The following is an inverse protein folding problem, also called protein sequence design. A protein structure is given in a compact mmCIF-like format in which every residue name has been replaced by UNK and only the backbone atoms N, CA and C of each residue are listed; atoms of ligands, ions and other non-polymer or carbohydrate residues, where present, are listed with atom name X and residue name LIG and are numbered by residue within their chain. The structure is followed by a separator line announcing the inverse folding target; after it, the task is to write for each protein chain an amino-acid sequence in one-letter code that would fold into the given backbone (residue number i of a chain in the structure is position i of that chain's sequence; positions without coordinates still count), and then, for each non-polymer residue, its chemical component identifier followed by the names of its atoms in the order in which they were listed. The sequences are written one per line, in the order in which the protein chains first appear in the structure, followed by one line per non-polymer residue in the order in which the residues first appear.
data_IF_105983571451
#
_entry.id   IF_105983571451
#
_cell.length_a   1.000
_cell.length_b   1.000
_cell.length_c   1.000
_cell.angle_alpha   90.00
_cell.angle_beta   90.00
_cell.angle_gamma   90.00
#
_symmetry.space_group_name_H-M   'P 1'
#
loop_
_entity.id
_entity.type
_entity.pdbx_description
1 polymer ?
#
# COMPACT_ATOMS: atom_id res chain seq x y z
N UNK A 1 -14.24 -2.49 -15.50
CA UNK A 1 -14.14 -1.33 -13.92
C UNK A 1 -13.85 -2.15 -13.16
N UNK A 2 -12.63 -1.91 -12.39
CA UNK A 2 -12.53 -2.70 -11.18
C UNK A 2 -13.69 -3.32 -10.32
N UNK A 3 -13.57 -4.31 -9.76
CA UNK A 3 -14.81 -4.78 -8.89
C UNK A 3 -15.01 -4.02 -7.62
N UNK A 4 -13.66 -3.95 -6.42
CA UNK A 4 -13.71 -2.88 -5.39
C UNK A 4 -14.04 -1.41 -6.38
N UNK A 5 -13.96 -0.74 -7.38
CA UNK A 5 -14.40 0.63 -7.63
C UNK A 5 -16.19 0.50 -7.99
N UNK A 6 -16.34 -0.68 -8.40
CA UNK A 6 -17.68 -0.97 -8.63
C UNK A 6 -18.60 -0.56 -7.21
N UNK A 7 -18.01 -1.33 -6.04
CA UNK A 7 -18.11 -1.81 -4.50
C UNK A 7 -18.28 -0.20 -4.04
N UNK A 8 -17.23 0.14 -4.31
CA UNK A 8 -17.29 2.04 -3.71
C UNK A 8 -18.33 2.60 -4.52
N UNK A 9 -18.67 2.60 -5.49
CA UNK A 9 -19.78 3.92 -6.28
C UNK A 9 -21.22 3.41 -5.90
N UNK A 10 -21.41 1.65 -5.85
CA UNK A 10 -22.61 1.20 -5.84
C UNK A 10 -23.12 0.87 -3.77
N UNK A 11 -22.28 0.87 -3.37
CA UNK A 11 -22.82 0.48 -1.91
C UNK A 11 -21.75 1.15 -0.65
N UNK A 12 -20.56 1.88 -1.14
CA UNK A 12 -19.52 2.61 -0.06
C UNK A 12 -20.10 3.79 0.06
N UNK A 13 -20.30 4.48 -1.38
CA UNK A 13 -20.87 5.97 -1.50
C UNK A 13 -22.11 6.33 -0.45
N UNK A 14 -23.30 5.28 -0.52
CA UNK A 14 -24.57 5.34 0.01
C UNK A 14 -24.38 5.36 1.50
N UNK A 15 -23.47 3.96 1.97
CA UNK A 15 -22.62 3.96 3.39
C UNK A 15 -22.78 4.99 3.92
N UNK A 16 -21.69 5.65 3.53
CA UNK A 16 -20.68 6.62 4.08
C UNK A 16 -21.61 8.26 3.85
N UNK A 17 -22.67 8.07 3.19
CA UNK A 17 -23.67 9.52 3.15
C UNK A 17 -24.31 9.32 4.05
N UNK A 18 -24.69 8.25 4.39
CA UNK A 18 -26.28 7.92 5.33
C UNK A 18 -25.43 8.39 6.88
N UNK A 19 -24.01 7.49 6.85
CA UNK A 19 -23.69 7.05 8.31
C UNK A 19 -23.09 9.01 8.92
N UNK A 20 -22.41 9.77 7.96
CA UNK A 20 -21.64 10.76 7.96
C UNK A 20 -22.72 12.20 7.63
N UNK A 21 -24.13 11.88 7.10
CA UNK A 21 -24.95 13.04 6.47
C UNK A 21 -24.35 14.04 5.61
N UNK A 22 -23.49 13.59 4.54
CA UNK A 22 -22.84 14.64 3.85
C UNK A 22 -23.73 15.00 2.76
N UNK A 23 -23.83 16.71 2.83
CA UNK A 23 -24.83 17.24 1.90
C UNK A 23 -24.51 17.59 0.34
N UNK A 24 -22.91 16.71 0.25
CA UNK A 24 -22.72 16.85 -1.15
C UNK A 24 -22.03 15.70 -1.53
N UNK A 25 -22.46 14.79 -2.34
CA UNK A 25 -21.77 13.77 -2.94
C UNK A 25 -20.29 13.82 -3.33
N UNK A 26 -19.67 15.31 -3.45
CA UNK A 26 -18.69 14.94 -3.56
C UNK A 26 -17.56 15.67 -2.36
N UNK A 27 -17.83 15.47 -1.20
CA UNK A 27 -17.19 15.20 -0.32
C UNK A 27 -17.06 13.99 1.07
N UNK A 28 -17.71 12.95 0.02
CA UNK A 28 -17.64 11.73 0.27
C UNK A 28 -16.10 11.32 0.41
N UNK A 29 -15.42 10.69 0.90
CA UNK A 29 -13.74 10.51 1.06
C UNK A 29 -13.68 9.26 -0.26
N UNK A 30 -12.67 9.66 -0.61
CA UNK A 30 -12.41 8.85 -2.06
C UNK A 30 -10.43 8.10 -1.54
N UNK A 31 -9.96 7.11 -2.16
CA UNK A 31 -8.70 6.66 -2.83
C UNK A 31 -8.40 7.88 -3.60
N UNK A 32 -7.23 8.56 -3.13
CA UNK A 32 -6.66 9.45 -4.09
C UNK A 32 -5.59 7.99 -4.96
N UNK A 33 -4.96 8.04 -4.19
CA UNK A 33 -3.38 6.75 -4.96
C UNK A 33 -3.29 6.04 -3.62
N UNK A 34 -2.56 5.24 -4.19
CA UNK A 34 -1.57 4.08 -3.20
C UNK A 34 0.03 3.82 -3.53
N UNK A 35 0.32 4.27 -2.51
CA UNK A 35 1.73 4.21 -2.91
C UNK A 35 2.40 3.00 -2.14
N UNK A 36 3.71 2.02 -2.72
CA UNK A 36 3.76 0.80 -2.32
C UNK A 36 5.82 1.92 -2.19
N UNK A 37 6.34 0.90 -1.15
CA UNK A 37 7.58 1.77 -1.24
C UNK A 37 8.17 0.32 -0.43
N UNK A 38 9.22 0.40 -0.67
CA UNK A 38 10.32 -1.09 -0.53
C UNK A 38 12.26 -0.18 -0.35
N UNK A 39 12.32 -0.17 1.06
CA UNK A 39 13.87 0.43 1.93
C UNK A 39 14.43 -0.90 1.19
N UNK A 40 15.51 -0.87 0.91
CA UNK A 40 16.60 -1.99 0.47
C UNK A 40 17.83 -1.44 0.64
N UNK A 41 18.15 -0.98 1.64
CA UNK A 41 19.71 -0.81 2.87
C UNK A 41 20.58 -1.40 2.09
N UNK A 42 20.69 -2.66 1.55
CA UNK A 42 21.34 -3.80 1.15
C UNK A 42 22.14 -3.64 -0.24
N UNK A 43 21.35 -2.63 -0.59
CA UNK A 43 21.59 -2.15 -2.59
C UNK A 43 22.90 -1.73 -2.78
N UNK A 44 23.58 -0.71 -1.10
CA UNK A 44 24.65 -0.11 -0.90
C UNK A 44 26.05 -1.12 -0.87
N UNK A 45 25.36 -2.56 -1.06
CA UNK A 45 26.86 -3.44 -1.13
C UNK A 45 26.89 -3.99 -2.37
N UNK A 46 24.95 -4.20 -3.05
CA UNK A 46 24.54 -5.01 -4.26
C UNK A 46 23.95 -4.31 -4.99
N UNK A 47 24.15 -3.69 -6.28
CA UNK A 47 22.93 -3.22 -7.05
C UNK A 47 22.29 -4.20 -7.23
N UNK A 48 22.41 -5.38 -7.64
CA UNK A 48 22.00 -6.47 -8.32
C UNK A 48 20.45 -6.62 -7.20
N UNK A 49 20.72 -6.58 -5.75
CA UNK A 49 19.60 -6.84 -4.88
C UNK A 49 18.44 -5.69 -5.36
N UNK A 50 18.87 -4.89 -5.72
CA UNK A 50 17.63 -3.53 -6.31
C UNK A 50 17.37 -3.87 -7.49
N UNK A 51 17.91 -4.55 -8.34
CA UNK A 51 16.91 -4.83 -9.59
C UNK A 51 16.03 -6.50 -9.25
N UNK A 52 16.24 -6.83 -8.64
CA UNK A 52 15.60 -8.08 -7.88
C UNK A 52 13.71 -7.37 -7.12
N UNK A 53 14.59 -6.56 -6.56
CA UNK A 53 13.50 -5.64 -5.51
C UNK A 53 12.18 -4.76 -6.56
N UNK A 54 13.21 -4.28 -7.72
CA UNK A 54 12.30 -3.56 -8.49
C UNK A 54 11.30 -4.23 -9.37
N UNK A 55 12.13 -5.76 -9.46
CA UNK A 55 11.06 -6.64 -10.84
C UNK A 55 9.84 -6.90 -9.22
N UNK A 56 10.45 -8.12 -8.39
CA UNK A 56 9.39 -8.18 -7.25
C UNK A 56 8.10 -6.87 -7.25
N UNK A 57 8.32 -5.75 -7.21
CA UNK A 57 7.32 -5.07 -6.95
C UNK A 57 6.66 -4.64 -8.35
N UNK A 58 7.38 -4.91 -9.23
CA UNK A 58 6.72 -4.83 -10.98
C UNK A 58 5.95 -5.67 -11.05
N UNK A 59 5.85 -6.83 -10.96
CA UNK A 59 5.32 -8.04 -10.54
C UNK A 59 3.89 -7.78 -9.69
N UNK A 60 4.03 -7.14 -8.47
CA UNK A 60 2.79 -6.89 -7.56
C UNK A 60 2.24 -5.95 -7.90
N UNK A 61 2.70 -4.27 -8.37
CA UNK A 61 2.16 -3.11 -8.81
C UNK A 61 1.59 -3.33 -10.12
N UNK A 62 2.22 -4.47 -10.96
CA UNK A 62 1.51 -4.28 -12.32
C UNK A 62 2.17 -2.84 -13.17
N UNK A 63 3.38 -2.76 -12.22
CA UNK A 63 3.61 -1.31 -12.64
C UNK A 63 5.34 -1.06 -12.67
N UNK A 64 6.04 -0.73 -13.57
CA UNK A 64 7.63 -0.55 -13.11
C UNK A 64 7.94 0.65 -12.05
N UNK A 65 8.64 0.34 -11.11
CA UNK A 65 9.12 1.32 -9.78
C UNK A 65 10.15 2.16 -10.39
N UNK A 66 9.90 3.14 -9.49
CA UNK A 66 10.83 4.08 -9.80
C UNK A 66 11.90 4.24 -8.97
N UNK A 67 13.36 4.53 -9.21
CA UNK A 67 14.18 4.13 -7.57
C UNK A 67 14.12 5.09 -7.26
N UNK A 68 14.54 5.21 -5.97
CA UNK A 68 14.48 6.35 -4.53
C UNK A 68 16.39 6.37 -4.54
N UNK A 69 16.70 7.34 -4.60
CA UNK A 69 18.24 7.74 -3.95
C UNK A 69 18.44 9.12 -2.88
N UNK A 70 18.92 8.51 -2.56
CA UNK A 70 19.21 8.59 -0.96
C UNK A 70 19.91 11.01 -0.92
N UNK A 71 18.95 11.28 -0.73
CA UNK A 71 19.39 13.04 -0.79
C UNK A 71 20.02 13.81 0.38
N UNK A 72 20.71 12.95 1.28
CA UNK A 72 21.62 13.23 2.09
C UNK A 72 22.29 12.22 2.22
N UNK A 73 24.28 12.44 2.73
CA UNK A 73 25.09 11.65 2.91
C UNK A 73 24.85 11.03 4.74
N UNK A 74 25.59 10.27 5.14
CA UNK A 74 24.77 10.11 6.42
C UNK A 74 25.92 8.60 6.35
N UNK A 75 26.65 8.77 7.08
CA UNK A 75 28.27 8.40 7.64
C UNK A 75 27.32 6.75 8.16
N UNK A 76 26.35 7.16 9.54
CA UNK A 76 26.37 5.94 10.29
C UNK A 76 25.31 4.51 9.15
N UNK A 77 24.86 4.69 8.22
CA UNK A 77 24.41 3.77 7.08
C UNK A 77 25.40 3.56 6.05
N UNK A 78 26.42 4.18 5.73
CA UNK A 78 27.04 4.19 4.95
C UNK A 78 26.90 4.70 3.51
N UNK A 79 26.11 5.49 3.68
CA UNK A 79 25.09 6.00 2.38
C UNK A 79 25.89 7.64 1.67
N UNK A 80 25.75 7.97 0.73
CA UNK A 80 26.21 8.64 0.08
C UNK A 80 25.01 9.45 -0.54
N UNK A 81 24.95 10.76 -1.05
CA UNK A 81 23.93 11.41 -1.44
C UNK A 81 23.55 11.23 -3.36
N UNK A 82 22.87 10.88 -3.70
CA UNK A 82 22.56 10.29 -5.08
C UNK A 82 22.34 8.59 -5.11
N UNK A 83 23.25 7.80 -4.29
CA UNK A 83 22.88 6.65 -4.01
C UNK A 83 21.62 5.82 -3.87
N UNK A 84 21.46 4.68 -5.00
CA UNK A 84 19.65 4.36 -5.32
C UNK A 84 19.95 3.60 -3.89
N UNK A 85 18.56 3.27 -3.01
CA UNK A 85 19.01 2.61 -1.66
C UNK A 85 16.90 2.24 -1.57
N UNK A 86 16.44 1.86 -2.59
CA UNK A 86 14.60 2.05 -2.85
C UNK A 86 14.25 1.63 -4.17
N UNK A 87 12.90 1.46 -4.15
CA UNK A 87 11.97 1.65 -4.91
C UNK A 87 10.53 2.07 -4.57
N UNK A 88 10.25 2.37 -5.27
CA UNK A 88 8.61 2.95 -4.88
C UNK A 88 7.81 3.00 -5.96
N UNK A 89 6.73 2.65 -5.94
CA UNK A 89 5.57 2.65 -6.93
C UNK A 89 4.21 3.72 -6.93
N UNK A 90 3.34 4.41 -7.75
CA UNK A 90 2.18 5.24 -7.64
C UNK A 90 1.48 4.74 -7.75
N UNK A 91 0.39 4.25 -7.70
CA UNK A 91 -0.57 3.35 -8.32
C UNK A 91 -1.84 4.59 -8.04
N UNK A 92 -2.93 4.68 -9.21
CA UNK A 92 -3.66 5.98 -9.16
C UNK A 92 -5.18 5.70 -9.95
N UNK A 93 -6.04 5.90 -9.87
CA UNK A 93 -7.27 5.26 -10.61
C UNK A 93 -7.53 3.83 -10.55
N UNK A 94 -7.49 3.38 -11.72
CA UNK A 94 -8.34 1.62 -11.77
C UNK A 94 -7.62 0.85 -11.14
N UNK A 95 -5.94 1.17 -11.26
CA UNK A 95 -4.69 0.35 -10.71
C UNK A 95 -5.06 0.51 -9.35
N UNK A 96 -5.19 1.45 -8.56
CA UNK A 96 -5.36 1.86 -6.94
C UNK A 96 -5.58 0.58 -6.66
N UNK A 97 -7.35 0.80 -7.48
CA UNK A 97 -8.33 -0.41 -6.89
C UNK A 97 -7.96 -1.82 -7.28
N UNK A 98 -7.81 -2.33 -7.93
CA UNK A 98 -7.31 -3.18 -8.70
C UNK A 98 -5.97 -4.31 -7.59
N UNK A 99 -5.01 -3.11 -6.99
CA UNK A 99 -4.33 -3.38 -5.91
C UNK A 99 -4.71 -3.64 -4.69
N UNK A 100 -5.35 -2.69 -4.65
CA UNK A 100 -6.43 -2.61 -3.22
C UNK A 100 -7.23 -4.16 -3.31
N UNK A 101 -7.67 -4.34 -4.61
CA UNK A 101 -8.51 -5.55 -4.17
C UNK A 101 -7.61 -6.88 -3.83
N UNK A 102 -6.85 -7.36 -4.26
CA UNK A 102 -5.62 -7.95 -4.41
C UNK A 102 -4.93 -7.82 -3.17
N UNK A 103 -4.80 -6.97 -2.40
CA UNK A 103 -4.33 -6.66 -1.05
C UNK A 103 -5.10 -7.42 -0.03
N UNK A 104 -6.58 -6.93 -0.08
CA UNK A 104 -7.55 -7.24 0.69
C UNK A 104 -8.28 -8.78 0.55
N UNK A 105 -8.39 -9.23 -0.47
CA UNK A 105 -8.83 -10.50 -0.70
C UNK A 105 -7.95 -11.73 -1.02
N UNK A 106 -6.66 -11.12 -1.21
CA UNK A 106 -6.09 -12.29 -1.35
C UNK A 106 -4.39 -12.43 -0.33
N UNK A 107 -3.54 -11.25 -0.96
CA UNK A 107 -2.78 -11.08 0.12
C UNK A 107 -2.82 -11.15 1.50
N UNK A 108 -3.81 -10.64 2.51
CA UNK A 108 -3.52 -10.31 3.86
C UNK A 108 -4.51 -11.86 3.99
N UNK A 109 -5.35 -12.64 3.14
CA UNK A 109 -5.85 -13.73 3.86
C UNK A 109 -4.21 -14.68 3.90
N UNK A 110 -3.11 -14.49 3.22
CA UNK A 110 -2.17 -15.41 2.70
C UNK A 110 -0.79 -15.11 4.04
N UNK A 111 -1.26 -13.76 4.86
CA UNK A 111 -0.38 -13.38 5.95
C UNK A 111 -0.22 -14.31 6.92
N UNK A 112 1.09 -14.69 7.71
CA UNK A 112 1.11 -15.65 8.29
C UNK A 112 0.39 -15.14 9.79
N UNK A 113 0.02 -16.09 10.89
CA UNK A 113 -0.95 -15.52 12.27
C UNK A 113 -1.58 -13.75 11.68
N UNK A 114 -2.49 -14.05 10.73
CA UNK A 114 -3.24 -12.81 10.77
C UNK A 114 -4.39 -12.70 11.53
N UNK A 115 -4.23 -11.62 12.22
CA UNK A 115 -5.41 -10.91 13.26
C UNK A 115 -6.49 -10.05 12.90
N UNK A 116 -5.87 -9.42 11.77
CA UNK A 116 -6.36 -8.45 11.25
C UNK A 116 -5.39 -7.08 11.26
N UNK A 117 -5.46 -5.50 10.31
CA UNK A 117 -4.74 -4.41 10.38
C UNK A 117 -4.92 -3.93 11.37
N UNK A 118 -3.76 -3.16 11.88
CA UNK A 118 -3.88 -2.29 12.94
C UNK A 118 -4.88 -1.51 12.47
N UNK A 119 -6.43 -0.67 13.63
CA UNK A 119 -6.62 0.43 13.05
C UNK A 119 -5.94 1.65 13.54
N UNK A 120 -5.29 1.81 14.45
CA UNK A 120 -4.26 3.09 14.68
C UNK A 120 -2.84 3.36 13.93
N UNK A 121 -3.41 2.44 12.58
CA UNK A 121 -1.69 2.90 11.69
C UNK A 121 -2.37 4.39 10.83
N UNK A 122 -3.10 5.07 11.10
CA UNK A 122 -3.76 6.11 10.59
C UNK A 122 -2.55 7.69 10.81
N UNK A 123 -2.79 8.68 10.24
CA UNK A 123 -2.01 10.02 10.31
C UNK A 123 -2.35 11.23 10.87
N UNK A 124 -3.67 10.67 11.19
CA UNK A 124 -4.42 12.12 11.48
C UNK A 124 -5.12 12.54 11.04
N UNK A 125 -4.75 12.49 9.52
CA UNK A 125 -5.06 13.41 8.33
C UNK A 125 -6.21 12.23 6.97
N UNK A 126 -6.46 10.78 7.74
CA UNK A 126 -7.03 10.02 7.13
C UNK A 126 -6.28 9.13 5.83
N UNK A 127 -4.91 9.12 6.51
CA UNK A 127 -4.18 8.21 5.20
C UNK A 127 -3.73 7.03 6.21
N UNK A 128 -3.40 5.87 5.52
CA UNK A 128 -3.02 4.57 5.98
C UNK A 128 -2.06 4.01 5.76
N UNK A 129 -1.32 3.84 6.76
CA UNK A 129 -0.30 2.52 6.36
C UNK A 129 -0.42 1.73 6.95
N UNK A 130 0.25 1.17 6.12
CA UNK A 130 0.24 -1.04 6.51
C UNK A 130 1.95 -1.51 5.82
N UNK A 131 2.52 -1.79 6.97
CA UNK A 131 3.48 -2.76 6.94
C UNK A 131 3.48 -4.06 6.27
N UNK A 132 4.26 -4.33 4.97
CA UNK A 132 3.56 -5.85 5.12
C UNK A 132 5.24 -6.52 5.08
N UNK A 133 5.68 -7.70 6.05
CA UNK A 133 6.97 -8.29 6.29
C UNK A 133 7.32 -8.86 5.29
N UNK A 134 6.60 -9.39 4.12
CA UNK A 134 6.94 -10.80 3.83
C UNK A 134 6.21 -10.30 2.04
N UNK A 135 7.11 -10.38 0.85
CA UNK A 135 6.61 -10.27 -0.06
C UNK A 135 5.68 -11.18 -0.95
N UNK A 136 5.91 -12.71 -0.54
CA UNK A 136 5.09 -13.97 -0.58
C UNK A 136 4.09 -14.30 -0.25
N UNK A 137 3.40 -12.98 0.20
CA UNK A 137 2.06 -12.81 0.33
C UNK A 137 1.25 -13.08 -1.10
N UNK A 138 1.71 -12.27 -1.56
CA UNK A 138 1.48 -12.09 -3.37
C UNK A 138 1.57 -13.31 -3.96
N UNK A 139 0.55 -14.02 -4.81
CA UNK A 139 0.65 -14.97 -5.39
C UNK A 139 1.14 -14.87 -6.79
N UNK A 140 1.67 -13.89 -7.36
CA UNK A 140 2.75 -13.25 -8.32
C UNK A 140 4.12 -13.21 -7.99
N UNK A 141 4.63 -13.28 -7.04
CA UNK A 141 6.15 -13.93 -6.36
C UNK A 141 5.47 -15.36 -6.76
N UNK A 142 7.30 -15.97 -7.04
CA UNK A 142 7.16 -17.31 -7.32
C UNK A 142 8.44 -17.30 -5.86
N UNK A 143 8.32 -18.46 -4.63
CA UNK A 143 9.21 -18.42 -3.79
C UNK A 143 10.57 -19.13 -4.51
N UNK A 144 10.14 -19.78 -5.46
CA UNK A 144 11.62 -20.22 -5.69
C UNK A 144 12.46 -19.58 -6.13
N UNK A 145 11.95 -18.27 -6.76
CA UNK A 145 13.06 -17.17 -7.51
C UNK A 145 13.25 -16.11 -6.79
N UNK A 146 12.69 -16.19 -5.49
CA UNK A 146 12.98 -14.62 -4.61
C UNK A 146 14.74 -15.36 -4.07
N UNK A 147 15.44 -14.24 -4.06
CA UNK A 147 16.59 -14.43 -3.60
C UNK A 147 16.40 -13.78 -2.07
N UNK A 148 15.82 -13.23 -1.41
CA UNK A 148 15.57 -12.62 -0.45
C UNK A 148 14.19 -12.58 -0.27
N UNK A 149 13.82 -12.53 1.19
CA UNK A 149 12.36 -12.14 1.77
C UNK A 149 12.92 -10.89 2.17
N UNK A 150 11.71 -9.91 2.08
CA UNK A 150 11.70 -8.18 1.75
C UNK A 150 10.09 -7.88 2.26
N UNK A 151 10.41 -7.10 3.30
CA UNK A 151 9.12 -6.17 3.10
C UNK A 151 8.58 -5.04 2.57
N UNK A 152 7.76 -4.55 2.81
CA UNK A 152 7.25 -2.95 1.73
C UNK A 152 6.24 -2.75 2.65
N UNK A 153 6.02 -1.29 2.63
CA UNK A 153 5.48 -0.62 3.38
C UNK A 153 3.91 -0.22 2.30
N UNK A 154 2.70 -0.09 2.19
CA UNK A 154 1.94 0.35 1.50
C UNK A 154 1.30 1.49 2.09
N UNK A 155 1.31 2.41 1.91
CA UNK A 155 0.31 3.80 1.79
C UNK A 155 -0.78 4.10 0.79
N UNK A 156 -2.05 4.11 1.58
CA UNK A 156 -3.20 4.61 1.38
C UNK A 156 -3.67 6.14 1.39
N UNK A 157 -3.52 6.66 0.08
CA UNK A 157 -4.24 8.52 0.89
C UNK A 157 -5.37 8.03 -0.03
N UNK A 158 -6.08 8.99 1.00
CA UNK A 158 -7.37 9.19 0.67
C UNK A 158 -7.80 11.03 0.60
N UNK A 159 -8.98 11.51 0.03
CA UNK A 159 -9.60 12.52 0.31
C UNK A 159 -10.30 13.08 2.01
N UNK A 160 -10.34 11.84 2.84
CA UNK A 160 -11.19 12.16 3.81
C UNK A 160 -10.28 13.08 4.94
N UNK A 161 -10.78 13.59 5.73
CA UNK A 161 -10.13 14.50 6.30
C UNK A 161 -9.72 14.35 7.93
N UNK A 162 -10.56 12.94 8.08
CA UNK A 162 -10.62 12.57 9.78
C UNK A 162 -10.13 11.58 9.49
N UNK A 163 -9.58 10.77 10.43
CA UNK A 163 -8.83 8.86 10.88
C UNK A 163 -10.14 8.15 10.81
N UNK A 164 -11.32 8.83 11.10
CA UNK A 164 -12.88 7.63 10.84
C UNK A 164 -13.55 8.09 9.86
N UNK A 165 -13.24 9.26 9.52
CA UNK A 165 -13.86 9.07 7.84
C UNK A 165 -12.76 7.37 7.10
N UNK A 166 -11.98 7.68 6.97
CA UNK A 166 -10.78 7.47 6.37
C UNK A 166 -10.80 5.65 6.60
N UNK A 167 -10.83 5.22 8.11
CA UNK A 167 -11.54 4.01 8.61
C UNK A 167 -12.95 3.61 7.71
N UNK A 168 -13.78 4.32 8.21
CA UNK A 168 -14.69 3.57 7.80
C UNK A 168 -14.70 2.97 6.21
N UNK A 169 -14.43 4.27 5.49
CA UNK A 169 -13.68 4.15 3.75
C UNK A 169 -13.15 2.76 3.55
N UNK A 170 -12.25 2.55 4.20
CA UNK A 170 -11.22 1.00 4.08
C UNK A 170 -12.15 -0.07 4.64
N UNK A 171 -12.72 0.35 6.05
CA UNK A 171 -13.81 -0.85 6.07
C UNK A 171 -14.99 -1.44 5.83
N UNK A 172 -15.45 -0.09 4.79
CA UNK A 172 -16.72 -0.77 4.11
C UNK A 172 -16.10 -1.10 2.56
N UNK A 173 -14.76 -0.85 2.03
CA UNK A 173 -14.22 -2.00 1.08
C UNK A 173 -13.71 -2.98 1.40
N UNK A 174 -13.76 -3.57 2.53
CA UNK A 174 -13.70 -4.78 3.50
C UNK A 174 -12.09 -5.27 3.93
N UNK A 175 -11.50 -3.82 4.24
CA UNK A 175 -10.15 -3.88 4.73
C UNK A 175 -10.36 -4.72 6.40
N UNK A 176 -9.77 -5.47 6.58
CA UNK A 176 -9.94 -6.47 7.65
C UNK A 176 -9.28 -5.93 8.80
N UNK A 177 -9.45 -4.89 9.77
CA UNK A 177 -9.12 -4.43 10.82
C UNK A 177 -9.00 -5.32 12.42
N UNK A 178 -8.40 -5.59 12.51
CA UNK A 178 -8.04 -6.50 13.98
C UNK A 178 -9.33 -5.55 15.00
N UNK A 179 -9.69 -6.29 16.21
CA UNK A 179 -10.82 -5.78 16.73
C UNK A 179 -10.09 -5.62 17.69
N UNK A 180 -10.23 -4.96 18.79
CA UNK A 180 -9.50 -3.97 19.89
C UNK A 180 -10.09 -5.21 20.98
#
# INVERSE_FOLDING_TARGET
MSVLKEKYRNEVIPHLQSKFGYKNVMQIPKIEKVVLNMGVGEAIGNPKILENAVSDMTMIAGQKPVITKAKKSIAGFKLREGMPIGCKVTLRGERAYEFLNRLINVALARVRDFSGVNPKSFDGRGNYALGLKEQIVFPEIDYDKIDKIRGFDVIITTTAQTDEEARELLRALGMPFAES
#
